data_IF_351206003716
#
_entry.id   IF_351206003716
#
_cell.length_a   1.000
_cell.length_b   1.000
_cell.length_c   1.000
_cell.angle_alpha   90.00
_cell.angle_beta   90.00
_cell.angle_gamma   90.00
#
_symmetry.space_group_name_H-M   'P 1'
#
loop_
_entity.id
_entity.type
_entity.pdbx_description
1 polymer ?
#
# COMPACT_ATOMS: atom_id res chain seq x y z
N UNK A 1 5.75 -19.45 3.18
CA UNK A 1 4.05 -18.67 3.49
C UNK A 1 3.70 -17.90 4.17
N UNK A 2 4.49 -17.02 4.17
CA UNK A 2 4.25 -15.54 4.83
C UNK A 2 3.44 -14.83 4.30
N UNK A 3 3.97 -14.84 3.09
CA UNK A 3 3.31 -14.01 2.01
C UNK A 3 1.73 -13.38 2.28
N UNK A 4 1.58 -14.97 2.18
CA UNK A 4 -0.46 -14.71 2.16
C UNK A 4 -0.63 -13.72 3.13
N UNK A 5 -0.50 -14.11 4.62
CA UNK A 5 -0.36 -13.42 5.67
C UNK A 5 -0.40 -11.91 5.46
N UNK A 6 0.47 -11.33 4.74
CA UNK A 6 0.88 -10.23 4.51
C UNK A 6 -0.35 -9.63 3.45
N UNK A 7 -0.43 -10.43 2.26
CA UNK A 7 -1.42 -9.57 1.50
C UNK A 7 -3.00 -9.42 2.24
N UNK A 8 -3.28 -10.77 3.52
CA UNK A 8 -4.53 -10.65 3.89
C UNK A 8 -4.63 -9.41 5.41
N UNK A 9 -3.28 -9.06 5.56
CA UNK A 9 -2.99 -8.08 6.79
C UNK A 9 -3.12 -6.92 5.84
N UNK A 10 -2.53 -6.53 4.65
CA UNK A 10 -2.64 -5.14 3.75
C UNK A 10 -3.75 -4.91 3.53
N UNK A 11 -4.58 -5.92 2.82
CA UNK A 11 -5.71 -5.71 2.31
C UNK A 11 -6.48 -5.34 3.17
N UNK A 12 -6.90 -6.02 4.63
CA UNK A 12 -7.62 -5.29 5.97
C UNK A 12 -7.08 -4.13 6.39
N UNK A 13 -5.97 -3.56 6.60
CA UNK A 13 -5.14 -2.51 6.77
C UNK A 13 -6.05 -1.55 6.11
N UNK A 14 -5.98 -1.26 4.93
CA UNK A 14 -6.27 -0.43 3.57
C UNK A 14 -7.98 -0.44 3.65
N UNK A 15 -8.61 -1.34 3.37
CA UNK A 15 -10.12 -1.38 3.96
C UNK A 15 -10.61 -0.87 4.75
N UNK A 16 -10.23 -1.04 5.90
CA UNK A 16 -10.39 -0.35 7.22
C UNK A 16 -10.81 1.07 7.02
N UNK A 17 -9.09 1.48 6.58
CA UNK A 17 -9.10 3.64 6.46
C UNK A 17 -10.40 3.59 5.31
N UNK A 18 -10.49 2.93 4.36
CA UNK A 18 -11.64 3.36 3.34
C UNK A 18 -12.96 3.53 4.72
N UNK A 19 -13.00 2.07 5.28
CA UNK A 19 -14.57 2.43 6.11
C UNK A 19 -14.48 3.35 7.20
N UNK A 20 -13.69 3.49 7.42
CA UNK A 20 -13.58 5.52 8.50
C UNK A 20 -14.08 6.64 7.78
N UNK A 21 -13.75 6.45 6.56
CA UNK A 21 -14.42 8.00 5.61
C UNK A 21 -15.31 7.48 4.42
N UNK A 22 -16.25 6.25 4.62
CA UNK A 22 -17.77 6.13 4.03
C UNK A 22 -17.04 6.18 2.59
N UNK A 23 -15.37 5.73 1.92
CA UNK A 23 -15.63 5.56 1.07
C UNK A 23 -15.39 3.33 0.68
N UNK A 24 -15.21 3.13 -0.83
CA UNK A 24 -15.39 1.37 -1.14
C UNK A 24 -14.50 0.94 -0.77
N UNK A 25 -14.75 -0.02 0.43
CA UNK A 25 -13.33 -0.95 0.69
C UNK A 25 -12.31 -1.71 0.41
N UNK A 26 -13.53 -2.45 -1.28
CA UNK A 26 -12.22 -3.63 -2.14
C UNK A 26 -11.35 -2.65 -2.64
N UNK A 27 -12.03 -1.48 -3.25
CA UNK A 27 -11.00 -0.49 -4.24
C UNK A 27 -9.13 -0.27 -2.90
N UNK A 28 -9.52 -0.04 -2.12
CA UNK A 28 -8.50 0.87 -1.16
C UNK A 28 -7.63 -0.65 -0.91
N UNK A 29 -8.42 -1.57 -0.22
CA UNK A 29 -7.85 -3.21 0.31
C UNK A 29 -7.25 -3.44 -1.24
N UNK A 30 -7.30 -3.04 -2.46
CA UNK A 30 -6.44 -4.01 -3.15
C UNK A 30 -5.47 -3.00 -3.66
N UNK A 31 -6.25 -1.62 -3.64
CA UNK A 31 -4.79 -0.37 -3.94
C UNK A 31 -3.53 -0.92 -3.11
N UNK A 32 -3.89 -0.84 -1.52
CA UNK A 32 -3.00 -1.83 -0.78
C UNK A 32 -2.13 -2.97 -1.58
N UNK A 33 -2.58 -3.96 -1.80
CA UNK A 33 -2.13 -5.03 -2.20
C UNK A 33 -1.43 -5.10 -3.80
N UNK A 34 -1.47 -3.94 -4.64
CA UNK A 34 -1.15 -3.92 -5.82
C UNK A 34 0.05 -2.72 -5.45
N UNK A 35 -0.29 -1.90 -4.25
CA UNK A 35 1.52 -1.32 -4.20
C UNK A 35 2.23 -2.06 -3.52
N UNK A 36 2.33 -3.17 -2.41
CA UNK A 36 2.61 -3.92 -2.13
C UNK A 36 3.60 -4.99 -2.99
N UNK A 37 2.79 -5.59 -4.00
CA UNK A 37 3.35 -6.43 -4.95
C UNK A 37 4.39 -5.42 -5.72
N UNK A 38 3.76 -3.66 -6.79
CA UNK A 38 4.67 -3.25 -6.84
C UNK A 38 5.92 -3.21 -6.47
N UNK A 39 5.92 -3.04 -5.06
CA UNK A 39 7.14 -2.52 -4.35
C UNK A 39 8.26 -3.92 -4.03
N UNK A 40 7.44 -5.13 -4.00
CA UNK A 40 8.28 -6.08 -4.20
C UNK A 40 9.28 -6.63 -5.12
N UNK A 41 8.34 -6.60 -6.29
CA UNK A 41 9.18 -6.78 -7.74
C UNK A 41 9.57 -5.75 -8.04
N UNK A 42 9.43 -4.36 -7.83
CA UNK A 42 10.61 -3.13 -7.72
C UNK A 42 11.83 -3.62 -7.25
N UNK A 43 11.80 -3.71 -5.69
CA UNK A 43 12.65 -4.31 -5.01
C UNK A 43 13.34 -5.73 -5.44
N UNK A 44 12.92 -6.82 -5.64
CA UNK A 44 13.61 -7.80 -5.92
C UNK A 44 14.17 -7.79 -7.46
N UNK A 45 13.45 -7.22 -8.55
CA UNK A 45 13.56 -7.21 -9.63
C UNK A 45 15.19 -5.91 -9.95
N UNK A 46 15.28 -4.72 -8.89
CA UNK A 46 16.54 -4.33 -8.27
C UNK A 46 17.58 -4.79 -8.35
N UNK A 47 17.51 -5.80 -6.91
CA UNK A 47 18.23 -6.75 -6.87
C UNK A 47 18.67 -7.72 -7.70
N UNK A 48 17.99 -8.49 -8.13
CA UNK A 48 18.17 -9.59 -9.67
C UNK A 48 19.31 -9.03 -10.46
N UNK A 49 18.95 -7.86 -11.02
CA UNK A 49 19.89 -7.31 -11.97
C UNK A 49 21.25 -6.61 -11.20
N UNK A 50 21.43 -6.21 -9.86
CA UNK A 50 22.53 -5.97 -9.36
C UNK A 50 23.52 -7.55 -9.36
N UNK A 51 22.57 -8.53 -8.78
CA UNK A 51 23.53 -9.73 -8.29
C UNK A 51 23.99 -10.28 -10.02
N UNK A 52 23.28 -10.11 -10.95
CA UNK A 52 23.30 -10.57 -12.50
C UNK A 52 24.88 -9.62 -13.19
N UNK A 53 24.50 -8.55 -12.80
CA UNK A 53 25.97 -7.92 -13.12
C UNK A 53 27.04 -7.95 -12.03
N UNK A 54 26.70 -7.82 -10.97
CA UNK A 54 28.08 -8.01 -9.91
C UNK A 54 28.80 -9.16 -9.53
N UNK A 55 27.53 -9.76 -9.46
CA UNK A 55 28.05 -11.16 -8.58
C UNK A 55 27.39 -12.58 -9.51
N UNK A 56 27.62 -12.94 -10.93
CA UNK A 56 26.73 -13.42 -11.38
C UNK A 56 26.34 -15.00 -11.06
N UNK A 57 27.81 -15.48 -10.49
CA UNK A 57 27.68 -17.09 -9.81
C UNK A 57 26.58 -16.61 -8.07
N UNK A 58 26.03 -15.80 -8.07
CA UNK A 58 25.50 -15.83 -6.97
C UNK A 58 24.17 -16.55 -7.33
N UNK A 59 23.65 -16.09 -8.60
CA UNK A 59 22.49 -16.49 -9.08
C UNK A 59 21.74 -17.90 -9.13
N UNK A 60 23.13 -18.69 -9.28
CA UNK A 60 23.35 -20.24 -8.77
C UNK A 60 22.44 -21.22 -7.82
N UNK A 61 22.37 -20.13 -7.06
CA UNK A 61 22.20 -20.35 -5.44
C UNK A 61 20.69 -20.02 -5.26
N UNK A 62 19.85 -20.50 -5.42
CA UNK A 62 18.19 -20.42 -5.06
C UNK A 62 18.71 -19.81 -3.71
N UNK A 63 18.74 -20.27 -2.61
CA UNK A 63 18.78 -20.28 -1.60
C UNK A 63 19.60 -18.62 -1.26
N UNK A 64 20.20 -18.36 -2.04
CA UNK A 64 20.40 -16.56 -1.69
C UNK A 64 19.47 -15.85 -2.20
N UNK A 65 18.37 -16.17 -2.69
CA UNK A 65 17.33 -15.11 -3.73
C UNK A 65 15.74 -15.10 -2.17
N UNK A 66 15.82 -16.42 -2.09
CA UNK A 66 14.35 -16.72 -1.33
C UNK A 66 14.99 -17.25 0.47
N UNK A 67 15.66 -17.13 0.59
CA UNK A 67 16.09 -17.26 2.32
C UNK A 67 15.96 -15.81 3.21
N UNK A 68 15.83 -15.94 4.10
CA UNK A 68 16.13 -15.02 5.45
C UNK A 68 17.54 -13.99 5.39
N UNK A 69 17.98 -13.60 4.16
CA UNK A 69 19.26 -12.76 4.07
C UNK A 69 19.02 -11.65 5.12
N UNK A 70 20.02 -10.66 5.46
CA UNK A 70 20.01 -9.35 5.81
C UNK A 70 19.44 -8.62 4.83
N UNK A 71 20.05 -8.91 3.31
CA UNK A 71 19.24 -8.07 1.92
C UNK A 71 17.40 -7.97 1.80
N UNK A 72 17.19 -9.12 2.35
CA UNK A 72 15.70 -9.81 2.29
C UNK A 72 14.90 -8.77 3.58
N UNK A 73 15.79 -8.88 4.67
CA UNK A 73 15.10 -8.40 5.76
C UNK A 73 14.96 -6.41 4.98
N UNK A 74 16.17 -5.97 4.87
CA UNK A 74 16.20 -4.52 4.04
C UNK A 74 14.92 -4.39 3.19
N UNK A 75 14.77 -5.52 2.57
CA UNK A 75 13.97 -5.25 1.34
C UNK A 75 12.23 -5.33 1.98
N UNK A 76 12.02 -6.05 2.77
CA UNK A 76 11.15 -6.29 3.90
C UNK A 76 10.46 -4.69 4.23
N UNK A 77 11.33 -4.16 5.22
CA UNK A 77 11.26 -3.06 5.56
C UNK A 77 11.00 -2.16 4.90
N UNK A 78 11.42 -2.15 3.48
CA UNK A 78 11.08 -1.19 2.87
C UNK A 78 9.57 -1.25 1.72
N UNK A 79 9.19 -2.52 1.90
CA UNK A 79 8.00 -2.70 1.50
C UNK A 79 6.68 -2.44 2.53
N UNK A 80 7.50 -2.57 3.74
CA UNK A 80 6.32 -2.19 5.05
C UNK A 80 6.51 -0.73 5.01
N UNK A 81 7.47 -0.33 5.12
CA UNK A 81 7.16 1.30 5.06
C UNK A 81 6.41 2.17 4.04
N UNK A 82 7.01 1.36 3.27
CA UNK A 82 6.43 2.20 1.95
C UNK A 82 4.96 1.60 1.83
N UNK A 83 4.42 0.76 2.26
CA UNK A 83 2.78 0.58 2.29
C UNK A 83 2.43 1.56 3.39
N UNK A 84 2.75 1.36 4.79
CA UNK A 84 2.78 2.70 5.66
C UNK A 84 2.75 4.05 5.31
N UNK A 85 3.81 4.10 4.32
CA UNK A 85 3.69 5.83 3.74
C UNK A 85 2.36 5.86 3.10
N UNK A 86 2.28 5.52 2.19
CA UNK A 86 0.77 5.07 1.07
C UNK A 86 -0.67 5.59 1.94
N UNK A 87 -0.68 4.79 2.69
CA UNK A 87 -1.40 4.48 3.68
C UNK A 87 -1.51 5.84 4.36
N UNK A 88 -0.88 6.09 5.25
CA UNK A 88 -0.54 7.54 5.70
C UNK A 88 -0.85 8.87 5.14
N UNK A 89 -0.09 8.72 3.76
CA UNK A 89 -0.54 9.64 2.44
C UNK A 89 -2.42 10.04 2.37
N UNK A 90 -2.68 9.02 1.88
CA UNK A 90 -4.80 8.26 2.17
C UNK A 90 -4.97 8.67 3.03
N UNK A 91 -4.50 8.39 4.24
CA UNK A 91 -5.35 9.11 5.42
C UNK A 91 -5.21 10.75 5.43
N UNK A 92 -4.33 11.05 5.26
CA UNK A 92 -4.37 12.46 5.39
C UNK A 92 -4.89 13.48 4.06
N UNK A 93 -5.41 12.59 3.33
CA UNK A 93 -6.29 13.19 1.98
C UNK A 93 -7.32 12.85 1.90
N UNK A 94 -7.90 11.99 2.96
CA UNK A 94 -9.17 11.48 3.23
C UNK A 94 -9.76 12.73 4.32
N UNK A 95 -8.76 13.09 5.17
CA UNK A 95 -8.88 13.76 6.34
C UNK A 95 -9.16 14.98 5.31
N UNK A 96 -8.77 15.59 4.38
CA UNK A 96 -8.85 17.16 4.42
C UNK A 96 -10.12 17.05 3.35
N UNK A 97 -9.98 16.20 2.85
CA UNK A 97 -11.86 15.88 1.70
C UNK A 97 -12.84 15.77 2.82
N UNK A 98 -13.05 15.29 3.62
CA UNK A 98 -13.98 15.47 5.08
C UNK A 98 -14.22 16.49 5.40
N UNK A 99 -12.91 17.71 5.46
CA UNK A 99 -12.94 18.99 6.31
C UNK A 99 -13.35 20.34 4.83
N UNK A 100 -13.45 19.36 3.77
CA UNK A 100 -13.46 20.34 3.01
C UNK A 100 -15.32 19.96 2.19
N UNK A 101 -15.99 19.00 2.33
CA UNK A 101 -17.35 19.04 2.37
C UNK A 101 -18.27 18.96 3.38
N UNK A 102 -18.32 19.58 4.36
CA UNK A 102 -19.39 19.65 5.32
C UNK A 102 -20.35 20.95 5.23
N UNK A 103 -19.77 21.51 4.19
CA UNK A 103 -21.10 22.91 4.16
C UNK A 103 -21.89 22.92 2.65
N UNK A 104 -21.44 22.32 1.65
CA UNK A 104 -22.35 22.24 0.73
C UNK A 104 -23.86 21.39 0.99
N UNK A 105 -24.00 20.32 1.80
CA UNK A 105 -25.21 19.94 1.94
C UNK A 105 -25.95 20.57 2.98
N UNK A 106 -25.66 21.45 3.65
CA UNK A 106 -26.15 22.47 4.68
C UNK A 106 -27.20 23.97 4.40
N UNK A 107 -26.33 24.02 3.03
CA UNK A 107 -26.81 25.85 2.36
C UNK A 107 -28.05 25.00 1.44
N UNK A 108 -28.11 23.91 1.18
CA UNK A 108 -29.22 23.45 0.15
C UNK A 108 -30.86 23.41 0.59
N UNK A 109 -30.71 22.82 2.07
CA UNK A 109 -31.53 22.63 2.92
C UNK A 109 -32.61 23.97 3.14
N UNK A 110 -32.21 25.19 2.52
CA UNK A 110 -32.83 26.47 3.18
C UNK A 110 -33.89 26.67 1.82
N UNK A 111 -33.14 26.06 0.80
CA UNK A 111 -33.72 27.31 -0.43
C UNK A 111 -34.54 26.46 -1.29
N UNK A 112 -35.59 24.71 -1.00
CA UNK A 112 -36.68 24.41 -1.45
C UNK A 112 -37.76 24.65 -0.84
N UNK A 113 -38.08 25.18 -0.01
CA UNK A 113 -39.37 25.84 0.90
C UNK A 113 -39.86 27.28 0.18
N UNK A 114 -38.99 27.98 -0.58
CA UNK A 114 -39.55 29.12 -1.09
C UNK A 114 -39.39 29.62 -2.21
N UNK A 115 -40.32 28.35 -3.18
CA UNK A 115 -40.56 28.46 -4.45
C UNK A 115 -42.49 27.87 -4.77
#
# INVERSE_FOLDING_TARGET
MLGVLFLIFIYRYYANLAKQYAKIKWHYGLLGVVIFMAVQMTVGGVYGIYLAIAEPGELEDESTIVGITPLNLIGWSIAGGTVWGVHKMLEHKLINERQTQPSIDIDLIGKKETE
#
